data_IF_431136891455
#
_entry.id   IF_431136891455
#
_cell.length_a   1.000
_cell.length_b   1.000
_cell.length_c   1.000
_cell.angle_alpha   90.00
_cell.angle_beta   90.00
_cell.angle_gamma   90.00
#
_symmetry.space_group_name_H-M   'P 1'
#
loop_
_entity.id
_entity.type
_entity.pdbx_description
1 polymer ?
#
# COMPACT_ATOMS: atom_id res chain seq x y z
N UNK A 1 -4.12 -0.32 -13.33
CA UNK A 1 -3.95 1.06 -12.50
C UNK A 1 -4.05 0.26 -11.20
N UNK A 2 -2.69 0.75 -10.07
CA UNK A 2 -2.89 0.28 -8.99
C UNK A 2 -3.88 1.33 -8.10
N UNK A 3 -4.79 0.50 -7.51
CA UNK A 3 -5.45 1.23 -6.63
C UNK A 3 -5.01 1.93 -5.26
N UNK A 4 -5.99 2.39 -4.90
CA UNK A 4 -5.23 3.13 -3.37
C UNK A 4 -5.70 2.14 -2.52
N UNK A 5 -6.41 1.30 -2.62
CA UNK A 5 -6.12 -0.19 -2.02
C UNK A 5 -5.02 -0.98 -1.97
N UNK A 6 -4.40 -1.42 -3.22
CA UNK A 6 -3.75 -1.99 -3.28
C UNK A 6 -2.49 -1.37 -2.95
N UNK A 7 -2.03 0.12 -3.30
CA UNK A 7 -1.04 0.21 -2.83
C UNK A 7 -1.01 0.59 -1.04
N UNK A 8 -2.28 0.58 -0.12
CA UNK A 8 -1.90 0.61 1.44
C UNK A 8 -2.09 -0.95 1.67
N UNK A 9 -3.23 -1.59 1.02
CA UNK A 9 -3.73 -2.83 1.67
C UNK A 9 -3.14 -4.58 0.90
N UNK A 10 -2.02 -5.17 1.54
CA UNK A 10 -1.29 -6.03 0.98
C UNK A 10 0.10 -5.90 1.61
N UNK A 11 0.34 -4.72 2.39
CA UNK A 11 1.84 -4.95 3.18
C UNK A 11 1.39 -5.54 4.29
N UNK A 12 2.56 -6.40 4.20
CA UNK A 12 2.79 -6.70 6.28
C UNK A 12 4.04 -6.53 6.52
N UNK A 13 3.70 -5.85 7.98
CA UNK A 13 4.68 -4.94 8.35
C UNK A 13 6.00 -6.25 9.23
N UNK A 14 7.02 -5.97 9.17
CA UNK A 14 8.20 -6.77 9.80
C UNK A 14 7.78 -6.73 11.37
N UNK A 15 7.62 -7.86 12.17
CA UNK A 15 7.37 -7.74 13.73
C UNK A 15 8.58 -7.55 14.60
N UNK A 16 8.51 -7.03 15.19
CA UNK A 16 9.28 -6.71 16.72
C UNK A 16 9.60 -7.54 17.61
N UNK A 17 10.39 -7.30 18.73
CA UNK A 17 10.32 -8.24 19.61
C UNK A 17 8.85 -7.38 20.76
N UNK A 18 8.54 -8.17 21.34
CA UNK A 18 7.23 -7.73 22.53
C UNK A 18 7.44 -6.58 23.22
N UNK A 19 9.23 -6.09 23.59
CA UNK A 19 9.59 -5.21 24.50
C UNK A 19 10.66 -3.88 23.85
N UNK A 20 10.37 -3.91 22.54
CA UNK A 20 10.90 -2.79 22.05
C UNK A 20 10.50 -1.30 22.08
N UNK A 21 11.36 -0.48 22.65
CA UNK A 21 11.01 0.62 23.03
C UNK A 21 11.14 1.48 22.09
N UNK A 22 11.58 1.26 20.89
CA UNK A 22 12.26 2.33 19.81
C UNK A 22 11.83 1.50 18.13
N UNK A 23 10.93 1.25 17.80
CA UNK A 23 10.61 0.19 16.57
C UNK A 23 11.02 1.32 15.44
N UNK A 24 12.09 0.41 14.70
CA UNK A 24 12.71 1.14 13.80
C UNK A 24 13.44 0.07 13.33
N UNK A 25 12.71 0.14 11.76
CA UNK A 25 14.10 -1.11 10.76
C UNK A 25 15.08 -0.40 10.25
N UNK A 26 16.74 -0.43 10.43
CA UNK A 26 17.87 -0.09 9.36
C UNK A 26 17.60 -1.47 8.19
N UNK A 27 17.41 -1.11 6.77
CA UNK A 27 17.17 -1.78 5.95
C UNK A 27 18.87 -1.48 5.01
N UNK A 28 19.03 -2.81 4.91
CA UNK A 28 20.21 -2.84 3.97
C UNK A 28 20.06 -3.75 3.10
N UNK A 29 20.84 -3.66 1.77
CA UNK A 29 20.41 -4.92 0.64
C UNK A 29 21.77 -4.88 0.33
N UNK A 30 22.20 -6.78 -0.32
CA UNK A 30 23.71 -6.93 -1.03
C UNK A 30 22.89 -8.15 -1.84
N UNK A 31 23.60 -7.86 -3.24
CA UNK A 31 23.79 -8.35 -4.87
C UNK A 31 24.63 -9.24 -4.47
N UNK A 32 24.10 -10.90 -5.16
CA UNK A 32 25.67 -11.40 -5.32
C UNK A 32 25.04 -11.98 -6.57
N UNK A 33 26.13 -11.50 -7.55
CA UNK A 33 25.96 -12.25 -9.19
C UNK A 33 26.32 -13.49 -9.73
N UNK A 34 26.62 -14.17 -8.64
CA UNK A 34 27.39 -15.64 -8.81
C UNK A 34 26.48 -17.03 -8.17
N UNK A 35 25.29 -16.46 -7.54
CA UNK A 35 24.93 -17.36 -6.30
C UNK A 35 24.39 -18.88 -6.94
N UNK A 36 24.66 -19.66 -6.29
CA UNK A 36 24.67 -21.25 -6.97
C UNK A 36 22.83 -21.67 -6.41
N UNK A 37 22.50 -22.19 -7.15
CA UNK A 37 21.03 -22.91 -7.13
C UNK A 37 21.15 -24.30 -6.07
N UNK A 38 20.53 -24.31 -4.91
CA UNK A 38 20.98 -25.26 -4.35
C UNK A 38 19.96 -26.42 -4.35
N UNK A 39 20.17 -27.78 -4.53
CA UNK A 39 19.98 -29.08 -5.20
C UNK A 39 18.78 -29.29 -4.46
N UNK A 40 18.19 -28.76 -3.71
CA UNK A 40 17.38 -29.51 -2.68
C UNK A 40 16.07 -28.55 -3.02
N UNK A 41 14.98 -29.32 -3.92
CA UNK A 41 13.88 -28.48 -4.55
C UNK A 41 13.41 -29.18 -5.65
N UNK A 42 12.09 -29.70 -6.16
CA UNK A 42 11.94 -30.70 -7.40
C UNK A 42 11.82 -29.90 -8.59
N UNK A 43 12.78 -30.24 -9.43
CA UNK A 43 13.19 -29.80 -10.75
C UNK A 43 14.07 -28.52 -10.84
N UNK A 44 15.54 -29.02 -10.41
CA UNK A 44 16.73 -28.46 -11.81
C UNK A 44 15.81 -27.77 -13.06
N UNK A 45 16.31 -26.65 -13.33
CA UNK A 45 15.61 -26.10 -14.35
C UNK A 45 16.48 -26.17 -15.32
N UNK A 46 16.28 -27.57 -15.79
CA UNK A 46 17.35 -27.72 -16.70
C UNK A 46 16.68 -27.31 -18.57
N UNK A 47 17.14 -25.86 -18.55
CA UNK A 47 17.42 -25.66 -19.93
C UNK A 47 17.52 -26.22 -21.13
N UNK A 48 16.77 -26.48 -21.99
CA UNK A 48 17.48 -28.10 -23.33
C UNK A 48 18.41 -26.94 -24.31
N UNK A 49 18.73 -25.72 -23.83
CA UNK A 49 19.23 -25.24 -24.97
C UNK A 49 21.08 -25.35 -24.50
N UNK A 50 21.85 -26.00 -24.95
CA UNK A 50 23.34 -26.62 -24.63
C UNK A 50 24.16 -25.61 -24.42
N UNK A 51 23.40 -24.16 -25.41
CA UNK A 51 24.56 -22.69 -25.42
C UNK A 51 24.09 -21.86 -23.82
N UNK A 52 22.96 -22.29 -22.95
CA UNK A 52 22.44 -21.57 -22.25
C UNK A 52 23.55 -21.39 -20.68
N UNK A 53 23.76 -20.82 -20.57
CA UNK A 53 24.34 -21.00 -18.80
C UNK A 53 24.03 -20.33 -17.68
N UNK A 54 22.56 -20.60 -17.94
CA UNK A 54 21.89 -19.96 -16.54
C UNK A 54 21.19 -21.35 -15.88
N UNK A 55 21.58 -22.92 -15.90
CA UNK A 55 20.99 -23.83 -15.26
C UNK A 55 21.60 -23.80 -13.72
N UNK A 56 22.09 -22.77 -13.32
CA UNK A 56 22.60 -23.80 -11.80
C UNK A 56 23.00 -22.08 -11.17
N UNK A 57 23.25 -20.74 -11.98
CA UNK A 57 23.82 -19.19 -11.13
C UNK A 57 22.91 -18.81 -11.59
N UNK A 58 22.79 -17.78 -10.44
CA UNK A 58 21.43 -16.46 -10.36
C UNK A 58 21.81 -14.59 -9.55
N UNK A 59 21.59 -14.02 -9.81
CA UNK A 59 21.99 -12.79 -9.05
C UNK A 59 21.03 -13.16 -7.73
N UNK A 60 21.85 -13.23 -6.18
CA UNK A 60 20.95 -12.99 -4.93
C UNK A 60 20.64 -11.79 -4.64
N UNK A 61 19.28 -11.39 -4.78
CA UNK A 61 19.24 -10.22 -3.15
C UNK A 61 19.11 -11.08 -2.04
N UNK A 62 19.74 -10.45 -1.49
CA UNK A 62 19.85 -10.14 -0.15
C UNK A 62 19.23 -9.33 0.91
N UNK A 63 17.99 -8.62 1.25
CA UNK A 63 17.23 -7.95 1.80
C UNK A 63 17.67 -7.90 3.76
N UNK A 64 18.82 -7.01 4.49
CA UNK A 64 18.27 -7.69 5.63
C UNK A 64 17.79 -6.50 6.43
N UNK A 65 16.58 -6.30 7.49
CA UNK A 65 16.19 -5.38 8.43
C UNK A 65 16.36 -6.20 10.17
N UNK A 66 17.05 -4.81 10.54
CA UNK A 66 17.80 -5.06 11.67
C UNK A 66 17.21 -3.97 12.68
N UNK A 67 16.64 -4.08 13.55
CA UNK A 67 15.71 -3.26 14.47
C UNK A 67 17.15 -2.96 15.82
N UNK A 68 17.85 -2.00 15.96
CA UNK A 68 18.44 -1.69 16.84
C UNK A 68 18.48 -1.34 18.37
N UNK A 69 16.88 -1.05 18.11
CA UNK A 69 16.39 -0.96 19.80
C UNK A 69 16.33 -2.71 20.24
N UNK A 70 15.51 -3.39 19.75
CA UNK A 70 15.32 -4.52 20.31
C UNK A 70 16.17 -6.11 19.49
N UNK A 71 17.13 -5.82 18.93
CA UNK A 71 17.74 -6.91 18.14
C UNK A 71 16.90 -7.84 17.25
N UNK A 72 16.14 -7.77 16.89
CA UNK A 72 14.69 -8.37 15.94
C UNK A 72 15.69 -8.03 14.51
N UNK A 73 16.06 -9.19 14.02
CA UNK A 73 16.58 -9.20 12.63
C UNK A 73 16.14 -10.44 11.53
N UNK A 74 15.44 -10.05 10.05
CA UNK A 74 15.08 -10.25 9.11
C UNK A 74 15.90 -10.19 8.42
N UNK A 75 15.89 -11.47 7.68
CA UNK A 75 16.75 -11.71 6.31
C UNK A 75 15.96 -12.35 5.55
N UNK A 76 15.93 -11.40 4.32
CA UNK A 76 15.33 -12.00 3.08
C UNK A 76 16.04 -12.48 1.76
N UNK A 77 15.70 -13.46 1.35
CA UNK A 77 16.67 -13.75 -0.19
C UNK A 77 15.59 -13.96 -1.38
N UNK A 78 16.02 -13.51 -1.90
CA UNK A 78 15.51 -14.14 -3.75
C UNK A 78 16.39 -13.93 -4.67
N UNK A 79 16.04 -14.40 -5.82
CA UNK A 79 16.42 -13.86 -7.45
C UNK A 79 16.28 -12.58 -7.85
N UNK A 80 17.39 -11.91 -7.85
CA UNK A 80 17.64 -10.18 -8.12
C UNK A 80 16.82 -10.24 -9.72
N UNK A 81 16.28 -9.87 -10.01
CA UNK A 81 15.74 -9.47 -11.75
C UNK A 81 16.04 -8.08 -12.09
N UNK A 82 15.72 -6.89 -11.22
CA UNK A 82 16.09 -5.84 -11.35
C UNK A 82 15.35 -4.33 -10.33
N UNK A 83 16.09 -3.50 -10.37
CA UNK A 83 15.64 -2.79 -8.53
C UNK A 83 15.16 -0.93 -9.60
N UNK A 84 14.07 -0.39 -9.28
CA UNK A 84 13.74 0.96 -9.43
C UNK A 84 13.75 1.77 -8.65
N UNK A 85 13.93 2.63 -8.76
CA UNK A 85 13.89 3.98 -7.29
C UNK A 85 13.25 4.98 -7.83
N UNK A 86 11.84 5.36 -7.45
CA UNK A 86 10.73 6.29 -7.40
C UNK A 86 10.66 6.94 -6.31
N UNK A 87 9.79 8.06 -6.29
CA UNK A 87 9.18 8.57 -5.54
C UNK A 87 7.62 8.60 -4.38
N UNK A 88 7.99 8.55 -3.23
CA UNK A 88 6.22 8.73 -2.70
C UNK A 88 5.16 8.86 -4.04
N UNK A 89 5.07 9.72 -3.93
CA UNK A 89 4.05 10.66 -5.21
C UNK A 89 3.80 10.10 -6.22
N UNK A 90 4.48 9.36 -6.50
CA UNK A 90 3.99 8.66 -8.28
C UNK A 90 3.15 7.28 -7.51
N UNK A 91 3.93 6.45 -6.28
CA UNK A 91 3.26 5.33 -5.96
C UNK A 91 2.51 5.39 -5.10
N UNK A 92 1.99 6.54 -4.40
CA UNK A 92 0.66 6.98 -3.86
C UNK A 92 1.32 6.38 -1.72
N UNK A 93 1.61 5.05 -1.72
CA UNK A 93 2.41 4.88 -0.84
C UNK A 93 3.41 5.53 0.17
N UNK A 94 3.46 5.97 1.26
CA UNK A 94 4.32 6.50 2.09
C UNK A 94 3.98 7.61 2.38
N UNK A 95 3.12 8.56 1.40
CA UNK A 95 2.86 9.91 1.56
C UNK A 95 1.66 10.28 2.50
N UNK A 96 2.01 11.43 3.30
CA UNK A 96 1.02 11.51 4.65
C UNK A 96 0.02 12.20 4.76
N UNK A 97 -0.75 11.58 4.92
CA UNK A 97 -2.47 11.78 4.69
C UNK A 97 -2.83 13.13 4.83
N UNK A 98 -3.54 13.95 4.71
CA UNK A 98 -4.72 15.18 4.91
C UNK A 98 -5.64 15.24 5.94
N UNK A 99 -5.67 15.66 6.70
CA UNK A 99 -6.92 15.60 7.78
C UNK A 99 -8.04 16.36 7.23
N UNK A 100 -9.27 15.94 7.40
CA UNK A 100 -10.26 16.01 6.67
C UNK A 100 -11.55 16.03 7.63
N UNK A 101 -12.22 16.76 8.32
CA UNK A 101 -13.29 16.56 9.13
C UNK A 101 -13.73 15.29 9.96
N UNK A 102 -12.69 15.50 10.83
CA UNK A 102 -11.92 14.24 11.64
C UNK A 102 -12.04 12.95 11.21
N UNK A 103 -11.49 12.51 9.83
CA UNK A 103 -10.57 12.03 8.80
C UNK A 103 -9.32 12.11 8.48
N UNK A 104 -8.76 10.89 8.24
CA UNK A 104 -7.19 10.89 7.52
C UNK A 104 -7.65 10.35 6.14
N UNK A 105 -7.22 11.51 5.38
CA UNK A 105 -7.16 11.05 3.53
C UNK A 105 -6.03 11.09 3.09
N UNK A 106 -5.67 9.64 2.61
CA UNK A 106 -4.36 8.96 2.27
C UNK A 106 -4.37 9.01 1.15
N UNK A 107 -3.75 9.47 0.02
CA UNK A 107 -3.69 9.81 -1.07
C UNK A 107 -3.01 8.13 -1.66
N UNK A 108 -3.84 7.96 -2.86
CA UNK A 108 -3.71 6.65 -3.92
C UNK A 108 -2.58 7.09 -4.69
N UNK A 109 -1.73 6.10 -5.44
CA UNK A 109 -0.90 6.87 -6.59
C UNK A 109 -1.11 7.95 -7.19
N UNK A 110 -0.22 8.88 -8.00
CA UNK A 110 -0.64 9.81 -8.75
C UNK A 110 -0.54 8.60 -10.23
N UNK A 111 -1.39 9.69 -11.05
CA UNK A 111 -1.50 9.43 -12.52
C UNK A 111 0.29 9.94 -12.97
N UNK A 112 0.17 8.62 -14.20
CA UNK A 112 1.63 9.11 -14.14
C UNK A 112 2.00 10.41 -15.10
N UNK A 113 2.57 10.78 -14.29
CA UNK A 113 3.87 12.06 -14.88
C UNK A 113 2.29 13.76 -14.28
N UNK A 114 2.10 13.71 -13.72
CA UNK A 114 1.14 14.86 -13.47
C UNK A 114 1.43 15.21 -12.47
N UNK A 115 2.31 15.85 -11.74
CA UNK A 115 3.36 16.82 -10.85
C UNK A 115 1.95 17.34 -10.49
N UNK A 116 1.34 17.65 -9.20
CA UNK A 116 0.27 18.32 -8.89
C UNK A 116 -0.79 18.45 -8.75
N UNK A 117 -1.34 17.17 -9.73
CA UNK A 117 -2.89 17.02 -9.71
C UNK A 117 -3.56 15.80 -8.28
N UNK A 118 -4.82 16.21 -8.13
CA UNK A 118 -5.00 15.49 -7.16
C UNK A 118 -5.01 13.53 -7.26
N UNK A 119 -4.60 12.71 -6.55
CA UNK A 119 -4.60 11.42 -7.00
C UNK A 119 -6.53 10.74 -7.42
N UNK A 120 -6.10 9.65 -7.95
CA UNK A 120 -7.18 9.48 -8.82
C UNK A 120 -8.35 8.74 -7.16
N UNK A 121 -7.87 8.40 -5.99
CA UNK A 121 -8.51 7.34 -5.60
C UNK A 121 -7.75 8.02 -4.12
N UNK A 122 -8.65 8.21 -3.08
CA UNK A 122 -8.13 8.35 -1.59
C UNK A 122 -8.71 7.38 -0.85
N UNK A 123 -8.23 7.03 0.18
CA UNK A 123 -8.26 6.22 1.28
C UNK A 123 -8.69 6.97 2.65
N UNK A 124 -9.70 6.40 3.32
CA UNK A 124 -10.04 7.00 4.37
C UNK A 124 -9.79 6.51 5.86
N UNK A 125 -9.49 6.67 6.96
CA UNK A 125 -9.42 6.02 8.02
C UNK A 125 -9.93 7.40 9.24
N UNK A 126 -10.04 6.86 10.29
CA UNK A 126 -10.38 7.69 11.67
C UNK A 126 -8.92 7.98 11.60
N UNK A 127 -9.68 9.71 12.22
CA UNK A 127 -7.65 10.87 12.76
C UNK A 127 -7.05 9.65 13.65
N UNK A 128 -6.01 10.08 13.30
CA UNK A 128 -4.78 9.59 14.23
C UNK A 128 -4.53 8.21 13.62
N UNK A 129 -4.95 7.49 13.15
CA UNK A 129 -4.33 6.17 12.42
C UNK A 129 -3.00 6.44 11.66
N UNK A 130 -2.13 5.68 12.35
CA UNK A 130 -0.48 5.83 11.62
C UNK A 130 -0.40 4.96 10.15
N UNK A 131 -1.12 3.94 10.35
CA UNK A 131 -1.22 2.91 8.79
C UNK A 131 -2.73 2.71 8.57
N UNK A 132 -2.37 2.32 7.56
CA UNK A 132 -4.25 2.28 6.71
C UNK A 132 -4.09 0.54 6.97
N UNK A 133 -4.87 0.43 7.44
CA UNK A 133 -5.47 -1.19 7.58
C UNK A 133 -6.58 -2.04 7.12
N UNK A 134 -7.34 -2.91 7.30
CA UNK A 134 -8.19 -3.46 6.85
C UNK A 134 -9.75 -2.84 8.53
N UNK A 135 -8.82 -2.67 9.07
CA UNK A 135 -9.68 -2.37 10.66
C UNK A 135 -9.96 -0.55 10.62
N UNK A 136 -8.58 -0.14 10.49
CA UNK A 136 -8.25 1.46 10.05
C UNK A 136 -9.13 1.71 9.23
N UNK A 137 -9.65 1.07 7.56
CA UNK A 137 -10.28 1.94 6.56
C UNK A 137 -12.03 1.97 6.82
N UNK A 138 -11.91 3.41 6.38
CA UNK A 138 -13.53 3.73 6.82
C UNK A 138 -14.50 4.03 5.80
N UNK A 139 -13.38 4.64 3.76
CA UNK A 139 -14.35 5.02 3.16
C UNK A 139 -13.07 4.98 2.01
N UNK A 140 -13.66 5.48 0.80
CA UNK A 140 -13.14 5.57 -0.52
C UNK A 140 -13.49 7.03 -0.94
N UNK A 141 -12.82 7.27 -1.50
CA UNK A 141 -12.80 9.05 -2.44
C UNK A 141 -12.54 8.21 -3.52
N UNK A 142 -13.03 8.50 -4.50
CA UNK A 142 -12.70 8.22 -6.04
C UNK A 142 -13.22 9.71 -7.06
N UNK A 143 -12.54 9.32 -8.20
CA UNK A 143 -12.64 11.09 -9.14
C UNK A 143 -13.39 10.05 -10.41
N UNK A 144 -14.29 10.76 -11.00
CA UNK A 144 -14.57 10.20 -12.49
C UNK A 144 -14.90 11.90 -13.37
N UNK A 145 -15.09 11.96 -14.17
CA UNK A 145 -14.79 12.94 -15.32
C UNK A 145 -16.35 12.82 -15.94
N UNK A 146 -17.79 13.45 -15.91
CA UNK A 146 -18.63 13.28 -16.30
C UNK A 146 -18.57 14.05 -17.90
N UNK A 147 -18.13 14.35 -18.94
CA UNK A 147 -18.23 15.56 -19.89
C UNK A 147 -17.36 16.61 -20.71
N UNK A 148 -17.26 17.05 -18.97
CA UNK A 148 -16.13 18.40 -18.88
C UNK A 148 -15.89 18.69 -17.51
N UNK A 149 -15.93 18.31 -16.45
CA UNK A 149 -15.55 18.79 -15.14
C UNK A 149 -14.98 17.48 -14.14
N UNK A 150 -14.59 17.35 -13.49
CA UNK A 150 -14.11 16.23 -12.24
C UNK A 150 -14.71 16.18 -11.19
N UNK A 151 -15.45 15.32 -11.12
CA UNK A 151 -16.44 15.28 -10.20
C UNK A 151 -15.53 13.87 -9.12
N UNK A 152 -16.26 13.97 -7.77
CA UNK A 152 -15.63 13.02 -6.55
C UNK A 152 -16.73 12.14 -6.27
N UNK A 153 -16.71 10.85 -6.19
CA UNK A 153 -18.05 10.37 -5.14
C UNK A 153 -17.51 9.90 -3.60
N UNK A 154 -17.94 9.19 -2.77
CA UNK A 154 -17.51 8.96 -1.56
C UNK A 154 -18.22 7.30 -1.41
N UNK A 155 -17.78 6.76 -0.80
CA UNK A 155 -18.43 5.37 -0.13
C UNK A 155 -17.51 5.22 0.90
N UNK A 156 -18.55 5.04 2.05
CA UNK A 156 -17.62 5.08 3.70
C UNK A 156 -18.90 3.83 3.49
N UNK A 157 -18.21 3.52 4.97
CA UNK A 157 -18.63 2.85 6.10
C UNK A 157 -18.65 0.99 5.81
N UNK A 158 -17.39 0.77 5.20
CA UNK A 158 -17.39 -0.73 4.76
C UNK A 158 -18.19 -2.08 5.40
N UNK A 159 -19.18 -2.81 4.96
CA UNK A 159 -19.40 -4.01 5.31
C UNK A 159 -19.17 -5.36 4.67
N UNK A 160 -18.72 -6.35 5.65
CA UNK A 160 -17.73 -7.70 5.48
C UNK A 160 -16.23 -7.37 5.95
N UNK A 161 -15.82 -8.68 5.78
CA UNK A 161 -14.61 -8.44 6.57
C UNK A 161 -13.03 -9.24 5.49
N UNK A 162 -13.58 -9.37 4.11
CA UNK A 162 -12.66 -9.40 3.47
C UNK A 162 -12.55 -8.24 2.39
N UNK A 163 -10.94 -7.98 1.77
CA UNK A 163 -10.56 -7.37 1.01
C UNK A 163 -10.58 -7.42 -0.58
N UNK A 164 -11.95 -8.29 -0.86
CA UNK A 164 -11.81 -8.93 -2.49
C UNK A 164 -13.70 -7.95 -2.40
N UNK A 165 -14.30 -7.66 -1.95
CA UNK A 165 -15.64 -7.14 -2.23
C UNK A 165 -15.90 -6.72 -1.17
N UNK A 166 -15.59 -5.47 -0.70
CA UNK A 166 -16.42 -4.49 -0.01
C UNK A 166 -17.64 -3.85 -0.25
N UNK A 167 -18.82 -4.10 -0.23
CA UNK A 167 -19.63 -3.67 0.37
C UNK A 167 -19.72 -2.11 1.13
N UNK A 168 -20.68 -0.91 0.44
CA UNK A 168 -20.15 0.20 1.25
C UNK A 168 -21.82 0.66 1.54
N UNK A 169 -22.14 1.29 2.82
CA UNK A 169 -23.52 1.21 3.52
C UNK A 169 -23.91 2.76 3.13
N UNK A 170 -23.28 3.88 2.78
CA UNK A 170 -23.09 4.79 2.11
C UNK A 170 -22.41 5.38 0.88
N UNK A 171 -23.29 6.12 -0.36
CA UNK A 171 -22.35 6.37 -1.11
C UNK A 171 -22.96 7.76 -1.64
N UNK A 172 -22.11 8.80 -2.01
CA UNK A 172 -22.46 9.80 -2.35
C UNK A 172 -21.76 10.36 -3.98
N UNK A 173 -22.79 10.79 -4.22
CA UNK A 173 -21.88 11.39 -5.75
C UNK A 173 -21.41 12.82 -6.49
N UNK A 174 -21.29 13.46 -7.34
CA UNK A 174 -21.39 14.71 -8.13
C UNK A 174 -20.42 15.79 -7.49
N UNK A 175 -19.91 15.60 -6.37
CA UNK A 175 -19.11 16.21 -5.37
C UNK A 175 -17.65 17.14 -5.99
N UNK A 176 -17.25 18.36 -5.64
CA UNK A 176 -16.63 19.05 -6.65
C UNK A 176 -15.18 18.85 -6.02
N UNK A 177 -14.85 18.47 -4.68
CA UNK A 177 -13.59 18.27 -4.22
C UNK A 177 -13.23 16.69 -3.32
N UNK A 178 -12.04 16.66 -3.01
CA UNK A 178 -11.94 15.43 -1.68
C UNK A 178 -12.59 16.21 -0.69
N UNK A 179 -12.46 17.49 -0.20
CA UNK A 179 -12.80 17.88 0.61
C UNK A 179 -14.31 17.37 1.42
N UNK A 180 -15.47 17.69 0.11
CA UNK A 180 -16.87 17.27 0.29
C UNK A 180 -16.79 15.99 0.71
N UNK A 181 -16.35 15.23 -0.53
CA UNK A 181 -16.39 13.83 -0.33
C UNK A 181 -15.82 13.53 1.03
N UNK A 182 -15.10 13.95 1.21
CA UNK A 182 -14.09 13.50 3.06
C UNK A 182 -15.74 14.22 4.24
N UNK A 183 -15.83 14.92 4.13
CA UNK A 183 -16.97 15.71 4.67
C UNK A 183 -18.52 14.75 4.83
N UNK A 184 -19.10 14.19 3.78
CA UNK A 184 -19.98 13.70 3.36
C UNK A 184 -19.59 12.24 4.04
N UNK A 185 -18.52 11.59 3.69
CA UNK A 185 -17.98 10.37 4.83
C UNK A 185 -17.81 10.44 6.00
N UNK A 186 -17.12 11.48 6.79
CA UNK A 186 -17.75 11.70 7.93
C UNK A 186 -19.35 11.83 8.58
N UNK A 187 -19.85 13.03 7.86
CA UNK A 187 -21.02 13.05 8.27
C UNK A 187 -22.14 11.55 8.33
N UNK A 188 -21.55 10.58 7.20
CA UNK A 188 -22.30 9.36 7.37
C UNK A 188 -22.04 7.98 8.41
N UNK A 189 -20.32 8.13 8.97
CA UNK A 189 -20.00 7.97 9.73
C UNK A 189 -20.52 8.60 11.69
N UNK A 190 -20.90 9.90 11.60
CA UNK A 190 -21.34 10.41 12.63
C UNK A 190 -22.83 9.78 12.92
N UNK A 191 -23.54 9.71 12.48
CA UNK A 191 -25.12 9.48 11.77
C UNK A 191 -25.11 8.14 12.60
N UNK A 192 -23.97 7.17 12.04
CA UNK A 192 -24.14 5.50 12.92
C UNK A 192 -23.77 5.85 14.31
N UNK A 193 -23.16 6.30 14.73
CA UNK A 193 -22.49 6.27 15.73
C UNK A 193 -23.49 7.08 17.06
N UNK A 194 -24.07 8.00 16.46
CA UNK A 194 -25.76 8.64 16.99
C UNK A 194 -26.43 7.55 18.16
N UNK A 195 -26.06 7.83 19.66
CA UNK A 195 -26.76 6.96 20.27
C UNK A 195 -28.64 7.11 20.01
N UNK A 196 -28.94 5.92 19.70
CA UNK A 196 -30.56 5.72 19.55
C UNK A 196 -31.23 6.60 20.39
#
# INVERSE_FOLDING_TARGET
MTSALSAYLGWTSFDHAPDCRRPAWDLQQKIDDDALRTRTGEQAHRCADPDCDHDRRYAELTVRAVCHSCGAVHILTGEYHSSSTTRVEVIGYGRRPRHIAGLSVWPGPGLLHERGEEPWEHLLTRAGAETVSEDTLVGIIGQHRPHRAWRYYCLALPRGDSSAGRTWDHRDEGLKTVAAAARSAAAALAAREAPS
#
